data_IF_884711431128
#
_entry.id   IF_884711431128
#
_cell.length_a   1.000
_cell.length_b   1.000
_cell.length_c   1.000
_cell.angle_alpha   90.00
_cell.angle_beta   90.00
_cell.angle_gamma   90.00
#
_symmetry.space_group_name_H-M   'P 1'
#
loop_
_entity.id
_entity.type
_entity.pdbx_description
1 polymer ?
#
# COMPACT_ATOMS: atom_id res chain seq x y z
N UNK A 1 23.63 -28.39 23.31
CA UNK A 1 22.97 -26.46 22.74
C UNK A 1 23.30 -25.88 21.57
N UNK A 2 22.72 -25.62 20.88
CA UNK A 2 23.79 -24.52 19.65
C UNK A 2 23.11 -23.24 20.20
N UNK A 3 23.94 -22.30 20.07
CA UNK A 3 23.90 -21.19 20.19
C UNK A 3 22.94 -20.34 19.56
N UNK A 4 22.46 -19.67 20.43
CA UNK A 4 21.44 -18.72 19.88
C UNK A 4 22.08 -17.85 18.74
N UNK A 5 21.77 -17.83 17.12
CA UNK A 5 22.07 -16.96 16.15
C UNK A 5 21.31 -15.98 15.87
N UNK A 6 21.08 -14.95 17.11
CA UNK A 6 20.36 -13.64 17.21
C UNK A 6 21.29 -12.77 17.31
N UNK A 7 22.41 -13.07 17.98
CA UNK A 7 23.69 -11.84 18.29
C UNK A 7 24.65 -12.00 17.12
N UNK A 8 24.12 -11.85 16.24
CA UNK A 8 25.20 -11.52 14.54
C UNK A 8 25.50 -9.64 14.61
N UNK A 9 26.89 -9.78 14.91
CA UNK A 9 27.57 -8.70 15.41
C UNK A 9 27.40 -7.49 13.82
N UNK A 10 27.59 -8.31 13.29
CA UNK A 10 27.42 -7.72 11.90
C UNK A 10 26.08 -7.36 11.38
N UNK A 11 24.96 -7.56 12.19
CA UNK A 11 23.80 -6.93 11.64
C UNK A 11 23.19 -6.69 12.42
N UNK A 12 23.52 -6.37 13.76
CA UNK A 12 23.60 -5.33 14.61
C UNK A 12 24.31 -3.91 14.29
N UNK A 13 25.31 -3.87 13.96
CA UNK A 13 26.12 -2.86 13.29
C UNK A 13 25.49 -2.10 11.87
N UNK A 14 24.92 -3.15 11.43
CA UNK A 14 24.02 -2.63 10.22
C UNK A 14 22.78 -1.96 10.50
N UNK A 15 22.75 -2.59 11.31
CA UNK A 15 20.32 -1.79 11.99
C UNK A 15 21.09 -0.52 12.93
N UNK A 16 21.77 -0.32 13.47
CA UNK A 16 22.32 0.94 14.27
C UNK A 16 22.78 1.91 13.36
N UNK A 17 23.07 1.39 12.61
CA UNK A 17 23.27 2.24 11.50
C UNK A 17 22.45 2.83 10.77
N UNK A 18 21.27 2.26 9.89
CA UNK A 18 20.03 2.04 9.28
C UNK A 18 19.38 2.94 10.22
N UNK A 19 19.16 2.93 11.78
CA UNK A 19 18.25 3.58 12.37
C UNK A 19 18.86 5.04 12.93
N UNK A 20 20.19 5.31 12.66
CA UNK A 20 20.73 6.44 12.99
C UNK A 20 19.87 7.35 13.15
N UNK A 21 19.50 8.08 12.06
CA UNK A 21 18.91 8.95 11.14
C UNK A 21 17.56 9.09 10.78
N UNK A 22 16.92 7.78 11.39
CA UNK A 22 15.74 7.22 10.88
C UNK A 22 14.80 8.29 11.53
N UNK A 23 13.60 8.89 10.71
CA UNK A 23 12.81 10.01 11.08
C UNK A 23 11.72 9.35 11.17
N UNK A 24 11.75 8.26 10.91
CA UNK A 24 10.37 7.33 10.24
C UNK A 24 10.70 5.76 10.52
N UNK A 25 9.58 4.88 10.89
CA UNK A 25 9.23 3.36 10.77
C UNK A 25 10.16 3.45 9.16
N UNK A 26 11.48 2.35 9.61
CA UNK A 26 12.01 1.33 8.26
C UNK A 26 11.14 0.53 8.24
N UNK A 27 11.07 -0.49 6.85
CA UNK A 27 10.63 -1.29 6.63
C UNK A 27 11.91 -2.50 7.36
N UNK A 28 11.24 -3.52 7.73
CA UNK A 28 12.17 -4.29 8.34
C UNK A 28 12.72 -6.05 6.92
N UNK A 29 11.56 -5.83 6.09
CA UNK A 29 12.20 -6.78 4.58
C UNK A 29 13.15 -6.03 4.09
N UNK A 30 13.03 -4.74 3.43
CA UNK A 30 14.36 -4.20 2.79
C UNK A 30 15.48 -4.06 3.86
N UNK A 31 15.59 -4.07 4.64
CA UNK A 31 16.40 -4.31 5.89
C UNK A 31 17.59 -5.47 6.10
N UNK A 32 16.17 -6.23 5.72
CA UNK A 32 16.55 -7.83 5.81
C UNK A 32 17.19 -8.42 4.14
N UNK A 33 16.48 -7.44 3.11
CA UNK A 33 16.76 -7.71 1.27
C UNK A 33 18.67 -6.79 1.37
N UNK A 34 18.76 -5.75 1.69
CA UNK A 34 19.90 -4.92 1.52
C UNK A 34 20.66 -5.59 2.50
N UNK A 35 20.79 -6.46 3.94
CA UNK A 35 21.63 -6.62 4.55
C UNK A 35 22.43 -8.04 3.92
N UNK A 36 21.12 -8.46 3.34
CA UNK A 36 21.55 -9.87 2.18
C UNK A 36 22.74 -9.71 1.27
N UNK A 37 22.43 -8.28 0.59
CA UNK A 37 22.83 -8.12 -0.14
C UNK A 37 24.50 -7.61 -0.22
N UNK A 38 24.43 -6.56 1.26
CA UNK A 38 25.99 -6.59 1.33
C UNK A 38 26.54 -7.31 1.96
N UNK A 39 26.19 -8.62 2.47
CA UNK A 39 26.62 -9.34 3.67
C UNK A 39 27.33 -10.92 2.62
N UNK A 40 26.55 -10.92 1.30
CA UNK A 40 27.20 -11.94 0.32
C UNK A 40 26.55 -13.30 0.72
N UNK A 41 25.60 -13.31 1.71
CA UNK A 41 25.02 -14.15 2.12
C UNK A 41 24.20 -15.26 1.84
N UNK A 42 24.39 -16.32 1.05
CA UNK A 42 23.29 -17.52 1.05
C UNK A 42 21.94 -17.73 1.80
N UNK A 43 21.93 -17.19 2.76
CA UNK A 43 20.69 -17.41 3.43
C UNK A 43 19.72 -17.19 2.52
N UNK A 44 18.23 -17.42 2.75
CA UNK A 44 17.07 -16.84 2.26
C UNK A 44 16.78 -15.20 3.14
N UNK A 45 15.82 -14.59 2.56
CA UNK A 45 15.48 -13.19 2.59
C UNK A 45 15.20 -13.27 4.04
N UNK A 46 13.90 -14.54 3.81
CA UNK A 46 12.83 -14.97 5.40
C UNK A 46 13.94 -15.08 6.42
N UNK A 47 14.81 -16.00 6.66
CA UNK A 47 15.89 -16.15 7.67
C UNK A 47 16.61 -14.84 7.56
N UNK A 48 17.01 -14.06 7.12
CA UNK A 48 17.35 -12.25 7.74
C UNK A 48 15.84 -11.75 8.48
N UNK A 49 14.45 -12.04 7.62
CA UNK A 49 13.82 -11.13 7.85
C UNK A 49 13.71 -11.46 9.16
N UNK A 50 13.46 -12.75 10.04
CA UNK A 50 13.28 -13.36 11.65
C UNK A 50 14.58 -13.12 11.93
N UNK A 51 15.42 -12.96 12.05
CA UNK A 51 16.38 -12.45 12.99
C UNK A 51 16.57 -10.71 13.18
N UNK A 52 16.15 -10.03 12.22
CA UNK A 52 15.66 -8.36 12.26
C UNK A 52 14.09 -8.42 13.02
N UNK A 53 13.49 -9.55 12.83
CA UNK A 53 12.49 -9.29 13.75
C UNK A 53 12.65 -9.68 15.02
N UNK A 54 13.57 -10.64 15.60
CA UNK A 54 13.71 -11.27 16.83
C UNK A 54 14.91 -10.35 17.22
N UNK A 55 15.46 -9.75 16.53
CA UNK A 55 16.51 -8.67 17.30
C UNK A 55 15.68 -6.93 17.60
N UNK A 56 14.76 -7.06 17.32
CA UNK A 56 13.42 -5.82 16.91
C UNK A 56 12.75 -6.58 18.37
N UNK A 57 12.51 -7.59 18.94
CA UNK A 57 11.93 -7.80 20.25
C UNK A 57 13.11 -8.10 21.02
N UNK A 58 14.61 -8.17 20.89
CA UNK A 58 15.34 -8.59 22.38
C UNK A 58 15.70 -7.13 22.48
N UNK A 59 15.93 -6.18 22.01
CA UNK A 59 16.58 -4.92 21.88
C UNK A 59 16.57 -4.15 23.19
N UNK A 60 15.31 -3.90 24.00
CA UNK A 60 15.03 -3.08 25.11
C UNK A 60 15.77 -3.82 25.76
N UNK A 61 16.40 -4.95 26.25
CA UNK A 61 16.66 -5.77 26.96
C UNK A 61 18.35 -6.49 27.14
N UNK A 62 19.24 -4.94 25.77
CA UNK A 62 20.31 -5.51 25.86
C UNK A 62 21.50 -4.79 26.25
N UNK A 63 21.78 -5.06 27.76
CA UNK A 63 22.57 -4.27 28.39
C UNK A 63 24.20 -3.83 27.80
N UNK A 64 23.93 -4.01 26.23
CA UNK A 64 25.45 -4.02 25.42
C UNK A 64 25.60 -2.63 25.32
N UNK A 65 23.88 -2.21 24.75
CA UNK A 65 23.81 -1.25 23.79
C UNK A 65 23.28 -0.23 24.81
N UNK A 66 23.64 1.00 24.77
CA UNK A 66 23.56 2.62 25.16
C UNK A 66 21.84 2.55 25.12
N UNK A 67 21.14 3.62 25.91
CA UNK A 67 19.81 3.78 25.58
C UNK A 67 19.41 4.57 24.84
N UNK A 68 20.32 5.29 24.13
CA UNK A 68 20.15 6.56 23.15
C UNK A 68 19.95 5.93 21.94
N UNK A 69 20.91 4.56 22.07
CA UNK A 69 21.00 3.89 20.53
C UNK A 69 19.72 2.84 20.64
N UNK A 70 18.97 2.04 21.71
CA UNK A 70 18.29 1.12 22.08
C UNK A 70 17.13 2.12 21.57
N UNK A 71 16.48 3.41 21.78
CA UNK A 71 15.53 4.29 21.50
C UNK A 71 15.36 4.34 19.57
N UNK A 72 16.66 4.90 19.35
CA UNK A 72 16.85 5.01 18.11
C UNK A 72 16.38 3.45 17.02
N UNK A 73 16.56 2.43 17.52
CA UNK A 73 16.48 1.44 17.43
C UNK A 73 15.03 1.08 17.37
N UNK A 74 14.17 1.31 18.45
CA UNK A 74 13.42 0.73 19.00
C UNK A 74 12.32 1.53 17.96
N UNK A 75 12.52 2.97 18.05
CA UNK A 75 11.58 3.83 17.12
C UNK A 75 11.53 3.17 15.45
N UNK A 76 13.11 3.64 14.89
CA UNK A 76 13.49 2.98 13.48
C UNK A 76 12.71 1.78 13.39
N UNK A 77 12.99 0.53 13.94
CA UNK A 77 11.78 -0.62 13.75
C UNK A 77 10.59 -1.01 14.39
N UNK A 78 10.34 0.57 14.66
CA UNK A 78 8.90 -0.01 15.17
C UNK A 78 8.53 -0.81 16.11
N UNK A 79 9.70 -0.83 17.15
CA UNK A 79 9.28 -2.33 18.17
C UNK A 79 8.74 -1.58 19.01
N UNK A 80 7.45 -2.57 19.40
CA UNK A 80 6.78 -2.73 20.98
C UNK A 80 7.64 -2.09 21.97
N UNK A 81 7.30 -1.23 22.73
CA UNK A 81 8.11 -0.72 23.94
C UNK A 81 7.35 -2.08 25.48
N UNK A 82 7.69 -2.50 26.04
CA UNK A 82 7.47 -2.80 27.53
C UNK A 82 7.18 -2.00 28.31
N UNK A 83 6.24 -2.01 29.37
CA UNK A 83 5.98 -0.78 30.14
C UNK A 83 7.35 -0.86 31.44
N UNK A 84 8.15 -1.71 31.62
CA UNK A 84 9.51 -1.37 32.47
C UNK A 84 10.55 -0.43 31.66
N UNK A 85 10.68 -0.91 30.58
CA UNK A 85 11.42 0.07 29.99
C UNK A 85 10.87 1.38 29.28
N UNK A 86 9.34 1.51 29.16
CA UNK A 86 8.89 3.01 28.52
C UNK A 86 9.49 3.84 30.39
N UNK A 87 9.15 3.20 31.40
CA UNK A 87 9.08 3.73 32.89
C UNK A 87 10.32 4.22 32.79
N UNK A 88 11.24 3.22 32.39
CA UNK A 88 12.63 4.01 32.56
C UNK A 88 13.32 4.95 31.57
N UNK A 89 12.50 4.99 30.42
CA UNK A 89 13.01 6.00 29.32
C UNK A 89 11.95 7.11 30.00
N UNK A 90 10.88 7.62 30.66
CA UNK A 90 10.13 8.55 31.19
C UNK A 90 10.82 9.33 32.48
N UNK A 91 11.97 8.70 33.02
CA UNK A 91 12.81 9.49 34.10
C UNK A 91 13.39 10.99 33.32
N UNK A 92 13.66 10.18 32.07
CA UNK A 92 14.88 11.55 31.45
C UNK A 92 14.26 12.24 30.65
N UNK A 93 13.05 11.71 29.49
CA UNK A 93 12.65 12.06 28.60
C UNK A 93 10.92 12.34 28.56
N UNK A 94 10.15 13.10 27.81
CA UNK A 94 8.90 13.06 27.50
C UNK A 94 8.76 11.73 26.74
N UNK A 95 7.68 10.87 26.71
CA UNK A 95 7.87 9.70 25.68
C UNK A 95 6.52 9.90 25.28
N UNK A 96 5.96 9.74 24.15
CA UNK A 96 4.46 9.20 23.75
C UNK A 96 4.45 8.13 23.25
N UNK A 97 3.59 7.09 23.27
CA UNK A 97 3.02 5.88 22.21
C UNK A 97 2.20 5.70 21.53
N UNK A 98 1.84 5.08 20.73
CA UNK A 98 0.70 4.96 20.20
C UNK A 98 -0.60 3.33 20.81
N UNK A 99 -0.95 3.20 20.59
CA UNK A 99 -2.23 2.12 20.59
C UNK A 99 -1.59 0.72 20.57
N UNK A 100 -0.44 0.69 20.08
CA UNK A 100 0.45 -1.34 19.55
C UNK A 100 1.70 -0.76 21.14
N UNK A 101 1.56 -0.04 21.90
CA UNK A 101 3.08 0.64 22.83
C UNK A 101 4.02 0.96 21.87
N UNK A 102 3.99 1.61 20.65
CA UNK A 102 5.26 1.85 19.97
C UNK A 102 5.41 3.33 20.28
N UNK A 103 6.69 3.56 20.61
CA UNK A 103 6.85 5.34 20.45
C UNK A 103 7.10 6.08 18.90
N UNK A 104 5.71 7.03 19.38
CA UNK A 104 5.83 7.86 18.52
C UNK A 104 6.19 9.09 18.92
N UNK A 105 6.87 9.27 19.96
CA UNK A 105 7.49 10.72 20.64
C UNK A 105 8.84 10.18 21.11
N UNK A 106 9.64 11.11 21.24
CA UNK A 106 10.54 10.85 22.08
C UNK A 106 11.19 11.98 22.49
N UNK A 107 11.45 12.88 23.47
CA UNK A 107 12.22 14.18 23.80
C UNK A 107 13.09 13.90 25.10
N UNK A 108 14.46 13.66 25.05
CA UNK A 108 15.36 13.86 26.35
C UNK A 108 14.86 15.23 26.60
N UNK A 109 15.10 15.07 27.89
CA UNK A 109 15.01 16.38 28.79
C UNK A 109 16.59 17.43 28.85
N UNK A 110 17.59 16.55 28.30
CA UNK A 110 18.73 17.80 28.09
C UNK A 110 19.00 18.12 26.25
N UNK A 111 17.69 17.58 25.70
CA UNK A 111 17.41 18.18 24.60
C UNK A 111 18.45 16.83 23.27
N UNK A 112 19.19 16.14 23.95
CA UNK A 112 20.53 15.11 23.41
C UNK A 112 19.89 14.79 21.84
N UNK A 113 18.39 14.16 22.04
CA UNK A 113 17.61 13.45 21.14
C UNK A 113 16.07 14.11 21.37
N UNK A 114 15.84 14.10 19.53
CA UNK A 114 14.42 14.43 19.66
C UNK A 114 14.16 13.33 18.33
N UNK A 115 12.82 12.73 18.40
CA UNK A 115 12.84 11.66 17.14
C UNK A 115 10.75 11.61 17.49
N UNK A 116 10.00 12.20 16.28
CA UNK A 116 8.81 12.18 16.05
C UNK A 116 8.42 11.93 14.72
N UNK A 117 7.22 11.22 14.87
CA UNK A 117 7.11 10.20 13.64
C UNK A 117 5.88 9.31 13.88
N UNK A 118 4.82 9.21 12.96
CA UNK A 118 3.53 8.54 12.45
C UNK A 118 3.98 6.62 12.63
N UNK A 119 3.62 6.20 13.36
CA UNK A 119 3.12 4.53 13.22
C UNK A 119 1.97 4.23 13.06
N UNK A 120 1.30 5.17 12.73
CA UNK A 120 -0.43 4.64 12.28
C UNK A 120 0.26 4.11 10.73
N UNK A 121 -0.93 3.82 10.13
CA UNK A 121 -0.58 2.38 8.25
C UNK A 121 -0.73 3.60 7.50
N UNK A 122 -0.11 4.77 7.37
CA UNK A 122 -0.09 4.99 6.07
C UNK A 122 1.53 4.56 5.37
N UNK A 123 1.76 5.10 6.21
CA UNK A 123 3.54 4.54 5.34
C UNK A 123 3.97 3.11 5.47
N UNK A 124 3.09 2.43 6.17
CA UNK A 124 3.45 1.05 6.63
C UNK A 124 2.43 -0.08 5.84
N UNK A 125 1.03 0.69 5.21
CA UNK A 125 0.33 -0.20 4.42
C UNK A 125 0.57 0.25 3.23
N UNK A 126 1.27 0.86 2.96
CA UNK A 126 2.05 1.27 1.54
C UNK A 126 2.70 -0.23 1.02
N UNK A 127 3.45 -0.95 2.42
CA UNK A 127 4.14 -2.13 2.03
C UNK A 127 3.82 -2.85 2.69
N UNK A 128 3.41 -3.27 3.34
CA UNK A 128 3.30 -4.56 4.54
C UNK A 128 1.78 -5.03 4.77
N UNK A 129 0.96 -5.43 3.41
CA UNK A 129 0.44 -6.58 3.42
C UNK A 129 0.82 -7.56 3.12
N UNK A 130 0.45 -8.72 3.85
CA UNK A 130 1.24 -9.94 3.34
C UNK A 130 0.41 -10.50 2.38
N UNK A 131 0.74 -10.43 1.13
CA UNK A 131 0.26 -10.91 -0.37
C UNK A 131 0.81 -10.47 -1.21
N UNK A 132 2.47 -9.42 -1.51
CA UNK A 132 2.05 -8.47 -2.67
C UNK A 132 3.50 -8.71 -3.18
N UNK A 133 4.28 -9.86 -3.35
CA UNK A 133 4.92 -9.95 -4.15
C UNK A 133 5.19 -9.73 -5.32
N UNK A 134 4.36 -9.19 -6.04
CA UNK A 134 3.88 -8.72 -7.67
C UNK A 134 3.81 -7.20 -7.43
N UNK A 135 3.47 -6.42 -6.41
CA UNK A 135 3.33 -5.27 -6.40
C UNK A 135 5.31 -4.06 -6.76
N UNK A 136 5.91 -4.45 -6.70
CA UNK A 136 7.46 -4.92 -7.17
C UNK A 136 7.63 -5.07 -8.74
N UNK A 137 6.79 -6.53 -9.23
CA UNK A 137 6.75 -6.60 -10.41
C UNK A 137 6.50 -5.38 -11.45
N UNK A 138 7.24 -5.06 -12.26
CA UNK A 138 7.27 -3.67 -13.43
C UNK A 138 5.88 -4.08 -14.10
N UNK A 139 5.57 -5.64 -14.44
CA UNK A 139 4.43 -5.30 -15.37
C UNK A 139 2.84 -5.72 -14.66
N UNK A 140 3.31 -5.43 -13.59
CA UNK A 140 2.05 -5.00 -12.48
C UNK A 140 2.10 -3.66 -12.34
N UNK A 141 3.11 -2.92 -11.82
CA UNK A 141 3.25 -1.58 -11.91
C UNK A 141 2.70 -0.75 -13.25
N UNK A 142 3.06 -1.57 -14.26
CA UNK A 142 2.46 -0.89 -15.67
C UNK A 142 0.81 -1.34 -15.81
N UNK A 143 0.53 -2.64 -15.48
CA UNK A 143 -0.68 -2.54 -15.33
C UNK A 143 -1.84 -1.93 -14.99
N UNK A 144 -1.50 -1.44 -13.32
CA UNK A 144 -2.14 -0.58 -12.44
C UNK A 144 -1.64 0.85 -13.42
N UNK A 145 -0.69 1.41 -13.66
CA UNK A 145 -0.91 2.62 -14.08
C UNK A 145 -1.54 2.23 -15.73
N UNK A 146 -1.87 1.35 -16.23
CA UNK A 146 -2.40 1.58 -17.47
C UNK A 146 -3.86 1.48 -17.04
N UNK A 147 -4.25 0.84 -15.74
CA UNK A 147 -5.71 0.60 -15.24
C UNK A 147 -5.75 2.32 -14.80
N UNK A 148 -5.52 2.99 -13.70
CA UNK A 148 -5.63 4.21 -13.61
C UNK A 148 -5.85 5.19 -14.63
N UNK A 149 -5.12 5.43 -16.28
CA UNK A 149 -5.33 5.77 -16.69
C UNK A 149 -6.66 5.29 -17.89
N UNK A 150 -6.87 4.25 -17.59
CA UNK A 150 -7.82 3.75 -18.36
C UNK A 150 -10.00 4.48 -17.88
N UNK A 151 -9.67 4.47 -16.47
CA UNK A 151 -10.39 4.82 -15.44
C UNK A 151 -11.11 6.73 -15.64
N UNK A 152 -9.47 7.61 -16.11
CA UNK A 152 -9.89 8.53 -16.28
C UNK A 152 -10.88 9.50 -16.85
N UNK A 153 -11.24 8.70 -18.44
CA UNK A 153 -12.50 9.09 -19.23
C UNK A 153 -13.25 7.98 -19.05
N UNK A 154 -13.67 6.72 -18.00
CA UNK A 154 -14.35 5.88 -18.17
C UNK A 154 -15.84 6.70 -17.07
N UNK A 155 -16.74 6.65 -18.17
CA UNK A 155 -18.19 6.88 -17.89
C UNK A 155 -18.96 5.73 -17.53
N UNK A 156 -18.65 5.28 -17.77
CA UNK A 156 -19.30 3.95 -17.53
C UNK A 156 -18.43 2.54 -16.92
N UNK A 157 -19.01 1.45 -16.37
CA UNK A 157 -18.08 -0.15 -15.67
C UNK A 157 -17.62 -0.09 -16.62
N UNK A 158 -16.28 -0.68 -16.67
CA UNK A 158 -15.60 -1.74 -17.13
C UNK A 158 -15.71 -3.32 -17.18
N UNK A 159 -15.74 -3.67 -18.72
CA UNK A 159 -15.06 -5.31 -18.45
C UNK A 159 -13.28 -5.60 -17.88
N UNK A 160 -13.08 -5.68 -17.09
CA UNK A 160 -12.10 -6.39 -16.68
C UNK A 160 -11.03 -7.38 -17.18
N UNK A 161 -12.16 -8.29 -18.27
CA UNK A 161 -11.62 -8.74 -18.99
C UNK A 161 -11.10 -8.39 -20.33
N UNK A 162 -11.76 -7.73 -20.46
CA UNK A 162 -11.71 -6.68 -22.11
C UNK A 162 -10.58 -5.58 -21.77
N UNK A 163 -10.46 -5.70 -20.60
CA UNK A 163 -9.54 -4.35 -19.74
C UNK A 163 -8.04 -4.94 -20.17
N UNK A 164 -7.93 -6.44 -19.57
CA UNK A 164 -6.66 -7.18 -19.20
C UNK A 164 -6.56 -7.93 -20.87
N UNK A 165 -7.39 -7.80 -22.10
CA UNK A 165 -7.10 -8.10 -23.25
C UNK A 165 -6.35 -7.04 -24.23
N UNK A 166 -6.69 -5.70 -24.03
CA UNK A 166 -6.16 -4.76 -24.49
C UNK A 166 -4.74 -4.31 -23.52
N UNK A 167 -4.63 -4.70 -22.78
CA UNK A 167 -3.61 -4.51 -21.70
C UNK A 167 -2.32 -5.14 -22.55
N UNK A 168 -2.34 -6.63 -22.46
CA UNK A 168 -1.95 -7.69 -23.72
C UNK A 168 -1.76 -7.42 -24.86
N UNK A 169 -2.22 -6.59 -25.35
CA UNK A 169 -2.46 -6.01 -26.69
C UNK A 169 -1.33 -5.18 -27.05
N UNK A 170 -1.34 -3.97 -26.11
CA UNK A 170 -0.88 -3.01 -26.28
C UNK A 170 0.96 -3.06 -25.13
N UNK A 171 0.55 -3.94 -24.48
CA UNK A 171 2.09 -4.19 -23.80
C UNK A 171 3.20 -5.09 -24.21
N UNK A 172 2.21 -5.77 -25.47
CA UNK A 172 3.01 -7.04 -25.63
C UNK A 172 3.41 -8.29 -24.03
N UNK A 173 2.62 -8.30 -23.25
CA UNK A 173 2.69 -9.14 -22.06
C UNK A 173 2.80 -10.96 -22.25
N UNK A 174 4.05 -11.07 -21.87
CA UNK A 174 4.03 -12.54 -21.85
C UNK A 174 2.64 -13.36 -21.26
N UNK A 175 2.04 -12.84 -20.57
CA UNK A 175 0.95 -13.42 -19.41
C UNK A 175 -0.10 -13.49 -20.72
N UNK A 176 -0.70 -14.60 -19.44
CA UNK A 176 -2.33 -15.10 -19.96
C UNK A 176 -3.68 -13.79 -19.13
N UNK A 177 -4.27 -13.64 -20.73
CA UNK A 177 -5.16 -13.29 -19.78
C UNK A 177 -5.77 -12.91 -18.84
N UNK A 178 -6.24 -14.52 -18.59
CA UNK A 178 -6.36 -14.46 -16.70
C UNK A 178 -5.28 -14.10 -15.95
N UNK A 179 -4.56 -14.17 -15.90
CA UNK A 179 -3.43 -13.89 -15.08
C UNK A 179 -3.42 -12.29 -15.16
N UNK A 180 -3.82 -11.57 -15.60
CA UNK A 180 -3.81 -10.28 -16.08
C UNK A 180 -5.05 -9.70 -15.16
N UNK A 181 -5.96 -10.45 -15.45
CA UNK A 181 -7.59 -10.47 -14.82
C UNK A 181 -7.54 -10.12 -13.61
N UNK A 182 -7.17 -11.55 -12.99
CA UNK A 182 -6.35 -11.65 -11.51
C UNK A 182 -5.63 -11.03 -10.48
N UNK A 183 -4.98 -10.00 -11.51
CA UNK A 183 -4.08 -9.18 -11.12
C UNK A 183 -4.89 -7.65 -10.56
N UNK A 184 -5.55 -7.78 -11.87
CA UNK A 184 -6.65 -6.30 -11.74
C UNK A 184 -7.77 -6.57 -10.62
N UNK A 185 -8.33 -7.17 -10.54
CA UNK A 185 -9.34 -7.59 -9.77
C UNK A 185 -8.42 -7.59 -8.28
N UNK A 186 -7.10 -8.02 -7.98
CA UNK A 186 -6.32 -7.75 -6.56
C UNK A 186 -6.33 -6.54 -6.66
N UNK A 187 -6.25 -5.53 -7.50
CA UNK A 187 -5.92 -4.41 -7.36
C UNK A 187 -7.03 -3.69 -7.11
N UNK A 188 -8.56 -3.90 -7.81
CA UNK A 188 -9.58 -3.50 -7.14
C UNK A 188 -10.19 -3.42 -5.84
N UNK A 189 -9.74 -5.17 -5.37
CA UNK A 189 -9.82 -5.00 -4.08
C UNK A 189 -9.40 -4.34 -3.00
N UNK A 190 -8.28 -3.51 -3.61
CA UNK A 190 -7.54 -2.54 -2.72
C UNK A 190 -7.52 -1.38 -2.89
N UNK A 191 -8.48 -0.87 -3.69
CA UNK A 191 -8.48 0.86 -4.09
C UNK A 191 -9.00 1.67 -2.65
N UNK A 192 -10.07 1.32 -1.85
CA UNK A 192 -10.34 2.04 -0.58
C UNK A 192 -9.04 2.20 0.38
N UNK A 193 -7.78 1.38 0.01
CA UNK A 193 -6.92 1.47 0.95
C UNK A 193 -5.55 2.42 0.30
N UNK A 194 -5.89 2.98 -0.69
CA UNK A 194 -4.86 3.73 -1.80
C UNK A 194 -4.85 5.10 -1.18
N UNK A 195 -4.67 5.31 0.12
CA UNK A 195 -4.65 7.13 0.13
C UNK A 195 -4.11 8.09 0.05
N UNK A 196 -2.53 7.55 -1.30
CA UNK A 196 -1.63 8.40 -2.23
C UNK A 196 -2.63 8.58 -3.40
N UNK A 197 -3.79 8.51 -3.81
CA UNK A 197 -4.55 8.70 -4.53
C UNK A 197 -5.58 9.85 -4.29
N UNK A 198 -5.81 10.78 -4.90
CA UNK A 198 -6.84 11.77 -4.85
C UNK A 198 -8.54 11.08 -5.13
N UNK A 199 -9.37 11.86 -4.08
CA UNK A 199 -10.17 11.68 -4.32
C UNK A 199 -11.25 11.25 -5.54
N UNK A 200 -11.16 12.27 -6.41
CA UNK A 200 -11.46 12.06 -7.40
C UNK A 200 -11.14 10.87 -8.33
N UNK A 201 -9.82 10.48 -8.68
CA UNK A 201 -9.26 9.38 -9.17
C UNK A 201 -9.76 8.06 -8.55
N UNK A 202 -9.70 8.14 -6.94
CA UNK A 202 -10.22 6.92 -6.52
C UNK A 202 -12.06 6.40 -6.43
N UNK A 203 -12.76 7.77 -6.82
CA UNK A 203 -14.09 7.68 -6.82
C UNK A 203 -14.22 6.88 -8.57
N UNK A 204 -13.15 7.36 -9.89
CA UNK A 204 -13.58 6.45 -10.99
C UNK A 204 -12.87 5.22 -10.91
N UNK A 205 -12.11 5.04 -10.23
CA UNK A 205 -11.39 3.79 -9.84
C UNK A 205 -12.25 2.80 -9.32
N UNK A 206 -13.05 3.28 -8.30
CA UNK A 206 -14.09 1.96 -7.56
C UNK A 206 -15.08 1.96 -8.36
N UNK A 207 -15.86 3.18 -9.26
CA UNK A 207 -17.29 2.69 -9.96
C UNK A 207 -16.32 2.12 -11.42
N UNK A 208 -15.73 2.65 -12.28
CA UNK A 208 -15.14 2.14 -13.66
C UNK A 208 -14.90 0.30 -13.61
N UNK A 209 -13.75 0.20 -11.90
CA UNK A 209 -13.41 -1.42 -11.79
C UNK A 209 -14.60 -1.97 -11.10
N UNK A 210 -15.89 -1.72 -10.81
CA UNK A 210 -17.19 -2.18 -9.90
C UNK A 210 -16.24 -2.78 -8.92
N UNK A 211 -15.59 -2.01 -7.68
CA UNK A 211 -14.79 -2.22 -6.99
C UNK A 211 -16.69 -2.28 -5.66
N UNK A 212 -16.37 -3.10 -4.69
CA UNK A 212 -17.14 -3.07 -3.53
C UNK A 212 -16.86 -2.27 -2.47
N UNK A 213 -17.46 -1.18 -2.13
CA UNK A 213 -17.02 -0.22 -1.10
C UNK A 213 -17.87 -0.52 0.17
N UNK A 214 -16.61 -0.34 1.23
CA UNK A 214 -17.90 -0.30 2.98
C UNK A 214 -18.11 0.85 3.41
N UNK A 215 -19.25 0.50 4.27
CA UNK A 215 -19.38 1.72 4.90
C UNK A 215 -18.92 2.95 5.13
N UNK A 216 -17.69 2.43 5.74
CA UNK A 216 -16.92 3.91 6.12
C UNK A 216 -16.40 4.42 4.56
N UNK A 217 -15.93 3.80 3.71
CA UNK A 217 -15.88 4.32 2.51
C UNK A 217 -16.79 5.56 2.00
N UNK A 218 -18.35 5.04 1.69
CA UNK A 218 -19.21 5.25 1.71
C UNK A 218 -19.58 6.77 2.44
N UNK A 219 -19.84 6.82 3.56
CA UNK A 219 -20.02 7.79 4.51
C UNK A 219 -19.02 8.89 4.77
N UNK A 220 -17.76 8.77 4.15
CA UNK A 220 -17.00 10.02 3.64
C UNK A 220 -17.22 10.26 2.65
N UNK A 221 -17.63 9.60 1.38
CA UNK A 221 -17.96 10.13 0.17
C UNK A 221 -19.01 10.88 0.17
N UNK A 222 -19.95 10.77 1.06
CA UNK A 222 -21.53 10.87 0.73
C UNK A 222 -21.82 12.31 1.82
N UNK A 223 -20.15 12.42 2.26
CA UNK A 223 -20.04 14.27 3.18
C UNK A 223 -19.96 15.14 1.63
N UNK A 224 -19.57 14.96 0.52
CA UNK A 224 -19.18 15.89 -0.25
C UNK A 224 -19.84 15.84 -1.37
N UNK A 225 -20.92 14.27 -1.49
CA UNK A 225 -21.36 13.83 -2.44
C UNK A 225 -22.67 13.47 -2.54
N UNK A 226 -23.66 13.26 -3.51
CA UNK A 226 -25.03 12.02 -3.73
C UNK A 226 -24.02 10.69 -3.83
N UNK A 227 -24.37 9.50 -3.59
CA UNK A 227 -23.78 8.38 -4.02
C UNK A 227 -25.16 7.20 -3.62
N UNK A 228 -24.83 6.49 -4.86
CA UNK A 228 -26.07 5.24 -4.91
C UNK A 228 -24.94 4.45 -4.91
N UNK A 229 -25.58 3.09 -4.59
CA UNK A 229 -25.25 1.83 -4.72
C UNK A 229 -26.24 0.65 -4.91
N UNK A 230 -25.18 -0.16 -5.60
CA UNK A 230 -26.15 -1.54 -5.96
C UNK A 230 -26.29 -2.77 -4.59
N UNK A 231 -27.12 -3.50 -4.92
CA UNK A 231 -27.14 -4.89 -3.78
C UNK A 231 -25.61 -5.62 -3.66
N UNK A 232 -24.60 -5.23 -4.40
CA UNK A 232 -23.27 -5.81 -3.69
C UNK A 232 -22.44 -4.52 -3.58
N UNK A 233 -22.37 -3.44 -3.40
CA UNK A 233 -22.04 -2.08 -2.64
C UNK A 233 -21.17 -1.49 -3.17
N UNK A 234 -21.53 -1.90 -4.72
CA UNK A 234 -20.76 -0.90 -5.88
C UNK A 234 -21.18 0.39 -6.11
N UNK A 235 -20.84 1.31 -6.24
CA UNK A 235 -21.38 2.87 -6.87
C UNK A 235 -21.71 2.91 -8.30
N UNK A 236 -22.94 2.76 -8.10
CA UNK A 236 -23.89 2.99 -9.56
C UNK A 236 -24.03 4.29 -9.83
N UNK A 237 -24.21 5.41 -8.86
CA UNK A 237 -23.95 6.83 -9.10
C UNK A 237 -23.29 7.34 -8.46
N UNK A 238 -22.64 8.73 -8.58
CA UNK A 238 -21.68 9.56 -7.68
C UNK A 238 -22.20 10.58 -8.21
N UNK A 239 -22.07 11.94 -7.59
CA UNK A 239 -22.60 12.90 -8.02
C UNK A 239 -21.96 13.88 -6.77
N UNK A 240 -20.81 14.85 -7.24
CA UNK A 240 -20.15 15.56 -6.61
C UNK A 240 -20.94 17.35 -6.29
N UNK A 241 -21.35 17.36 -4.75
CA UNK A 241 -21.97 18.46 -4.31
C UNK A 241 -21.74 19.86 -5.22
N UNK A 242 -19.73 19.93 -5.85
CA UNK A 242 -19.32 20.96 -6.42
C UNK A 242 -19.40 20.91 -7.56
N UNK A 243 -19.89 20.13 -8.32
CA UNK A 243 -20.26 19.49 -9.67
C UNK A 243 -18.84 19.20 -10.36
N UNK A 244 -18.00 18.93 -9.96
CA UNK A 244 -16.87 18.38 -10.20
C UNK A 244 -16.36 16.66 -11.08
N UNK A 245 -17.78 16.26 -10.51
CA UNK A 245 -17.77 14.95 -11.03
C UNK A 245 -19.40 14.08 -11.00
N UNK A 246 -19.33 13.60 -12.23
CA UNK A 246 -21.01 12.98 -12.28
C UNK A 246 -20.59 11.58 -13.19
N UNK A 247 -20.99 10.54 -12.33
CA UNK A 247 -20.96 9.17 -12.73
C UNK A 247 -22.08 8.29 -12.57
N UNK A 248 -22.57 7.68 -13.45
CA UNK A 248 -23.93 7.02 -13.62
C UNK A 248 -24.00 5.46 -14.43
N UNK A 249 -24.15 4.11 -14.03
CA UNK A 249 -23.84 2.98 -14.78
C UNK A 249 -24.14 1.95 -14.06
N UNK A 250 -24.51 1.39 -15.40
CA UNK A 250 -24.67 -0.77 -14.78
C UNK A 250 -23.72 -1.25 -14.68
N UNK A 251 -23.41 -2.09 -13.22
CA UNK A 251 -22.37 -3.06 -13.32
C UNK A 251 -22.50 -4.62 -13.94
N UNK A 252 -24.09 -4.76 -14.42
CA UNK A 252 -24.05 -5.71 -15.31
C UNK A 252 -23.35 -6.05 -16.25
N UNK A 253 -22.98 -7.58 -16.64
CA UNK A 253 -21.72 -8.07 -17.42
C UNK A 253 -22.72 -7.20 -18.93
N UNK A 254 -23.69 -7.54 -19.47
CA UNK A 254 -24.14 -6.68 -20.54
C UNK A 254 -23.82 -5.68 -20.64
N UNK A 255 -24.07 -4.71 -19.86
CA UNK A 255 -23.77 -3.43 -19.89
C UNK A 255 -22.48 -3.13 -20.16
N UNK A 256 -21.36 -3.89 -19.89
CA UNK A 256 -20.20 -3.60 -19.28
C UNK A 256 -19.73 -4.15 -20.88
N UNK A 257 -20.19 -4.97 -21.30
CA UNK A 257 -19.11 -5.09 -22.73
C UNK A 257 -19.56 -4.52 -23.97
N UNK A 258 -20.91 -4.01 -24.06
CA UNK A 258 -21.24 -2.90 -24.82
C UNK A 258 -20.56 -2.04 -25.05
N UNK A 259 -19.62 -1.27 -24.53
CA UNK A 259 -19.02 -0.30 -24.94
C UNK A 259 -17.56 -0.52 -26.23
N UNK A 260 -17.77 -1.52 -27.01
CA UNK A 260 -16.74 -2.38 -27.55
C UNK A 260 -17.72 -2.13 -29.44
N UNK A 261 -19.16 -2.61 -29.04
CA UNK A 261 -19.86 -2.05 -30.40
C UNK A 261 -20.45 -1.33 -30.74
N UNK A 262 -20.47 0.03 -29.47
CA UNK A 262 -20.79 1.64 -30.07
C UNK A 262 -19.08 2.20 -30.55
N UNK A 263 -18.27 1.66 -30.68
CA UNK A 263 -17.09 1.93 -31.15
C UNK A 263 -17.08 2.23 -32.83
N UNK A 264 -17.52 0.29 -32.80
CA UNK A 264 -17.47 -0.12 -34.30
C UNK A 264 -18.48 0.12 -35.29
N UNK A 265 -19.84 0.47 -34.29
CA UNK A 265 -21.24 0.65 -34.87
C UNK A 265 -20.54 2.18 -35.87
N UNK A 266 -20.48 3.12 -34.91
CA UNK A 266 -20.02 4.25 -34.85
C UNK A 266 -19.36 4.37 -36.41
N UNK A 267 -17.96 3.71 -36.60
CA UNK A 267 -17.54 3.81 -37.78
C UNK A 267 -17.87 3.53 -38.73
N UNK A 268 -18.62 2.41 -38.46
CA UNK A 268 -19.65 1.68 -39.99
C UNK A 268 -20.98 2.55 -40.67
N UNK A 269 -21.04 3.29 -39.58
CA UNK A 269 -22.34 4.89 -39.90
C UNK A 269 -20.97 5.73 -40.76
N UNK A 270 -20.40 6.11 -40.13
CA UNK A 270 -19.59 7.09 -40.67
C UNK A 270 -18.76 6.58 -42.14
N UNK A 271 -18.79 5.77 -42.01
CA UNK A 271 -17.97 5.18 -43.73
C UNK A 271 -19.65 5.20 -44.82
N UNK A 272 -20.76 5.16 -44.42
CA UNK A 272 -21.59 4.92 -45.47
C UNK A 272 -22.60 6.19 -45.73
N UNK A 273 -21.72 7.51 -44.86
CA UNK A 273 -22.26 8.74 -45.30
C UNK A 273 -21.32 9.72 -46.04
N UNK A 274 -20.24 8.97 -46.68
CA UNK A 274 -18.99 9.40 -47.48
C UNK A 274 -18.71 8.85 -48.78
N UNK A 275 -20.34 7.77 -48.98
CA UNK A 275 -20.42 7.13 -50.59
C UNK A 275 -21.66 7.44 -50.86
N UNK A 276 -22.08 8.74 -50.67
CA UNK A 276 -23.01 9.52 -51.63
C UNK A 276 -23.02 10.71 -52.13
#
# INVERSE_FOLDING_TARGET
>A
MRPSNSKDPKLMKFLIEKTKDAKSPLNISRLAEEFKKNSGSSKSDECWRKRVQKFRSEIQQMDSIDTEVKVKIVFGLSAPVDRIFLNELQKDALVEVDENNRITKFKANDGSLELEGDHSQPAKKMLETIDDKWKSDPEYIELTKFLIEKTKDANSPLSIRQVAEEFKKTSGSSQSVDCLRKRAKRFRSKIHKMYSIDKETTVKLLFALSASTDKDVLNELQKDALVEVDENNRITKFKANDGSLELEGDHSQPAKSISVEKVASALQTTLAVIEF
#
